data_IF_919274260292
#
_entry.id   IF_919274260292
#
_cell.length_a   1.000
_cell.length_b   1.000
_cell.length_c   1.000
_cell.angle_alpha   90.00
_cell.angle_beta   90.00
_cell.angle_gamma   90.00
#
_symmetry.space_group_name_H-M   'P 1'
#
loop_
_entity.id
_entity.type
_entity.pdbx_description
1 polymer ?
#
# COMPACT_ATOMS: atom_id res chain seq x y z
N UNK A 1 -29.96 85.54 1.77
CA UNK A 1 -29.95 85.08 0.48
C UNK A 1 -28.35 84.93 0.19
N UNK A 2 -27.40 85.61 0.81
CA UNK A 2 -26.09 85.36 0.01
C UNK A 2 -25.54 84.04 0.61
N UNK A 3 -25.53 83.74 1.70
CA UNK A 3 -25.27 82.34 2.43
C UNK A 3 -25.54 81.06 1.68
N UNK A 4 -26.83 81.46 1.38
CA UNK A 4 -27.14 79.98 0.08
C UNK A 4 -25.95 80.01 -1.09
N UNK A 5 -26.31 80.77 -2.01
CA UNK A 5 -25.63 81.28 -2.84
C UNK A 5 -24.05 80.76 -2.78
N UNK A 6 -23.33 81.48 -1.67
CA UNK A 6 -22.16 81.06 -1.69
C UNK A 6 -22.00 79.89 -1.15
N UNK A 7 -22.43 79.14 -0.48
CA UNK A 7 -22.48 77.47 -0.20
C UNK A 7 -22.78 76.28 -1.58
N UNK A 8 -23.74 76.83 -2.13
CA UNK A 8 -24.26 76.96 -3.78
C UNK A 8 -22.30 76.99 -4.47
N UNK A 9 -21.88 77.59 -4.44
CA UNK A 9 -20.96 78.03 -5.55
C UNK A 9 -19.76 77.03 -4.83
N UNK A 10 -19.31 76.94 -3.55
CA UNK A 10 -18.22 76.05 -2.86
C UNK A 10 -19.27 74.53 -3.57
N UNK A 11 -20.17 73.88 -2.78
CA UNK A 11 -20.78 72.91 -3.14
C UNK A 11 -20.62 72.78 -4.48
N UNK A 12 -20.53 73.35 -5.70
CA UNK A 12 -20.68 73.45 -7.07
C UNK A 12 -19.03 73.11 -7.67
N UNK A 13 -18.18 73.46 -6.49
CA UNK A 13 -16.85 73.89 -7.16
C UNK A 13 -16.41 72.45 -6.42
N UNK A 14 -16.27 71.94 -5.22
CA UNK A 14 -15.79 70.77 -4.78
C UNK A 14 -16.39 69.39 -5.37
N UNK A 15 -17.77 69.71 -6.07
CA UNK A 15 -18.22 68.48 -6.78
C UNK A 15 -17.08 68.34 -8.23
N UNK A 16 -16.58 69.43 -9.24
CA UNK A 16 -15.79 69.58 -10.09
C UNK A 16 -15.00 69.02 -10.04
N UNK A 17 -14.23 69.29 -8.56
CA UNK A 17 -12.84 68.51 -8.33
C UNK A 17 -12.98 67.20 -7.92
N UNK A 18 -13.83 66.98 -6.96
CA UNK A 18 -14.36 65.49 -6.85
C UNK A 18 -14.41 64.88 -8.32
N UNK A 19 -14.84 65.14 -8.82
CA UNK A 19 -15.11 64.54 -10.31
C UNK A 19 -14.08 64.54 -11.56
N UNK A 20 -13.25 65.54 -11.23
CA UNK A 20 -11.81 65.65 -12.33
C UNK A 20 -10.91 64.58 -11.16
N UNK A 21 -10.56 64.21 -9.80
CA UNK A 21 -10.19 63.46 -9.12
C UNK A 21 -10.32 61.98 -9.86
N UNK A 22 -12.04 61.70 -9.54
CA UNK A 22 -12.28 60.44 -9.93
C UNK A 22 -11.90 60.28 -11.20
N UNK A 23 -11.96 61.31 -12.57
CA UNK A 23 -11.37 61.15 -13.70
C UNK A 23 -9.82 60.67 -13.65
N UNK A 24 -8.90 61.16 -13.10
CA UNK A 24 -7.74 60.87 -13.00
C UNK A 24 -7.36 59.81 -12.12
N UNK A 25 -8.05 59.40 -11.03
CA UNK A 25 -7.58 57.98 -10.40
C UNK A 25 -8.52 57.08 -10.60
N UNK A 26 -9.32 56.86 -11.36
CA UNK A 26 -10.45 55.53 -11.52
C UNK A 26 -9.63 54.60 -12.77
N UNK A 27 -9.07 55.12 -13.74
CA UNK A 27 -8.40 54.56 -14.46
C UNK A 27 -7.08 53.23 -13.82
N UNK A 28 -6.00 54.27 -13.27
CA UNK A 28 -4.99 53.55 -12.38
C UNK A 28 -5.52 52.71 -11.47
N UNK A 29 -6.75 53.05 -10.53
CA UNK A 29 -7.08 51.95 -9.70
C UNK A 29 -7.83 50.73 -10.32
N UNK A 30 -8.61 50.84 -11.04
CA UNK A 30 -9.35 49.55 -12.37
C UNK A 30 -7.93 48.84 -12.56
N UNK A 31 -6.94 49.61 -13.38
CA UNK A 31 -5.85 48.47 -13.73
C UNK A 31 -5.15 47.91 -13.14
N UNK A 32 -5.21 48.55 -11.31
CA UNK A 32 -4.37 47.85 -10.15
C UNK A 32 -5.18 46.48 -9.68
N UNK A 33 -6.65 46.72 -9.55
CA UNK A 33 -7.31 45.89 -9.59
C UNK A 33 -7.55 44.72 -10.08
N UNK A 34 -7.46 44.97 -11.66
CA UNK A 34 -7.37 43.73 -12.85
C UNK A 34 -6.50 42.95 -12.39
N UNK A 35 -5.22 43.13 -12.35
CA UNK A 35 -3.83 42.58 -12.16
C UNK A 35 -3.78 42.23 -10.92
N UNK A 36 -4.21 42.59 -9.91
CA UNK A 36 -4.70 41.69 -8.25
C UNK A 36 -5.41 40.71 -8.03
N UNK A 37 -6.53 41.26 -9.45
CA UNK A 37 -7.65 39.94 -9.44
C UNK A 37 -6.83 38.60 -10.76
N UNK A 38 -6.08 39.37 -11.48
CA UNK A 38 -5.76 37.82 -12.22
C UNK A 38 -4.00 37.11 -11.61
N UNK A 39 -3.58 37.88 -10.88
CA UNK A 39 -2.45 36.97 -9.60
C UNK A 39 -3.07 36.19 -8.94
N UNK A 40 -4.09 36.49 -8.76
CA UNK A 40 -4.98 35.68 -7.47
C UNK A 40 -5.57 34.42 -8.44
N UNK A 41 -6.13 34.94 -9.67
CA UNK A 41 -6.63 33.28 -10.44
C UNK A 41 -5.14 32.55 -10.72
N UNK A 42 -4.38 33.05 -11.33
CA UNK A 42 -2.49 32.52 -11.61
C UNK A 42 -2.02 31.93 -10.25
N UNK A 43 -2.50 32.37 -9.23
CA UNK A 43 -2.25 31.59 -8.08
C UNK A 43 -3.16 30.49 -7.38
N UNK A 44 -4.82 30.40 -7.47
CA UNK A 44 -5.38 29.43 -7.41
C UNK A 44 -4.68 28.34 -8.32
N UNK A 45 -4.84 28.83 -9.67
CA UNK A 45 -4.51 27.48 -10.39
C UNK A 45 -3.27 27.23 -10.71
N UNK A 46 -2.78 27.66 -10.27
CA UNK A 46 -1.09 27.21 -9.86
C UNK A 46 -1.68 26.09 -8.38
N UNK A 47 -2.11 26.71 -7.84
CA UNK A 47 -2.18 25.86 -6.24
C UNK A 47 -3.50 24.66 -6.64
N UNK A 48 -3.76 24.69 -7.45
CA UNK A 48 -4.83 23.52 -8.11
C UNK A 48 -4.07 22.63 -8.62
N UNK A 49 -2.71 23.14 -9.46
CA UNK A 49 -1.83 22.39 -10.58
C UNK A 49 -1.34 21.63 -9.22
N UNK A 50 -0.43 22.28 -8.38
CA UNK A 50 -0.24 21.38 -7.36
C UNK A 50 -0.70 20.61 -6.00
N UNK A 51 -1.61 20.91 -5.87
CA UNK A 51 -2.40 20.00 -5.06
C UNK A 51 -2.76 18.82 -5.92
N UNK A 52 -3.30 18.70 -7.19
CA UNK A 52 -3.60 17.74 -8.42
C UNK A 52 -2.33 17.00 -8.27
N UNK A 53 -0.88 17.69 -8.94
CA UNK A 53 -0.19 16.76 -8.86
C UNK A 53 0.62 15.91 -7.38
N UNK A 54 0.56 16.16 -6.38
CA UNK A 54 0.31 16.48 -5.01
C UNK A 54 -0.48 14.43 -5.27
N UNK A 55 -1.68 14.67 -5.44
CA UNK A 55 -2.84 13.70 -5.39
C UNK A 55 -2.53 12.62 -6.22
N UNK A 56 -2.18 13.22 -7.67
CA UNK A 56 -1.58 12.13 -8.41
C UNK A 56 -0.16 11.46 -8.38
N UNK A 57 0.59 12.06 -7.61
CA UNK A 57 1.74 11.38 -7.18
C UNK A 57 1.94 10.12 -5.85
N UNK A 58 1.06 10.97 -4.65
CA UNK A 58 0.74 9.98 -3.95
C UNK A 58 -0.32 8.66 -4.27
N UNK A 59 -1.23 9.01 -5.35
CA UNK A 59 -2.08 8.12 -5.51
C UNK A 59 -1.12 6.78 -6.76
N UNK A 60 -0.08 7.66 -7.43
CA UNK A 60 1.01 6.81 -8.05
C UNK A 60 1.78 5.53 -7.10
N UNK A 61 2.48 6.28 -5.99
CA UNK A 61 3.12 5.90 -4.60
C UNK A 61 2.68 4.74 -4.48
N UNK A 62 1.23 4.52 -4.19
CA UNK A 62 0.05 3.91 -3.36
C UNK A 62 0.05 2.43 -4.31
N UNK A 63 -0.22 2.77 -5.64
CA UNK A 63 -0.58 1.73 -6.52
C UNK A 63 0.90 1.32 -6.70
N UNK A 64 2.05 1.71 -6.50
CA UNK A 64 3.20 0.80 -6.76
C UNK A 64 3.58 0.41 -5.01
N UNK A 65 3.19 0.99 -3.93
CA UNK A 65 2.72 -0.35 -2.82
C UNK A 65 2.36 -1.43 -2.59
N UNK A 66 0.63 -1.21 -3.58
CA UNK A 66 0.35 -2.47 -3.98
C UNK A 66 0.79 -3.38 -4.61
N UNK A 67 0.95 -3.02 -5.66
CA UNK A 67 1.79 -3.48 -6.52
C UNK A 67 3.01 -4.51 -6.41
N UNK A 68 3.44 -3.76 -5.56
CA UNK A 68 4.86 -4.64 -4.56
C UNK A 68 4.57 -5.53 -3.57
N UNK A 69 3.35 -5.41 -2.92
CA UNK A 69 2.77 -6.22 -2.11
C UNK A 69 1.93 -7.27 -2.60
N UNK A 70 1.36 -6.90 -3.47
CA UNK A 70 0.84 -8.30 -4.41
C UNK A 70 1.85 -9.33 -5.04
N UNK A 71 3.12 -8.76 -5.60
CA UNK A 71 4.17 -9.41 -6.00
C UNK A 71 4.87 -10.38 -4.87
N UNK A 72 4.94 -9.71 -2.93
CA UNK A 72 5.26 -10.13 -2.42
C UNK A 72 4.53 -11.57 -1.87
N UNK A 73 3.33 -11.26 -1.82
CA UNK A 73 2.03 -12.25 -1.64
C UNK A 73 2.34 -13.04 -2.53
N UNK A 74 2.88 -13.24 -3.93
CA UNK A 74 2.34 -14.07 -4.62
C UNK A 74 3.69 -15.26 -4.45
N UNK A 75 4.73 -14.48 -4.05
CA UNK A 75 5.99 -14.84 -3.98
C UNK A 75 5.54 -16.35 -2.52
N UNK A 76 5.28 -15.25 -1.65
CA UNK A 76 4.89 -16.29 -0.73
C UNK A 76 4.07 -17.65 -0.95
N UNK A 77 3.31 -17.45 -1.78
CA UNK A 77 1.74 -18.70 -1.96
C UNK A 77 3.14 -19.20 -2.83
N UNK A 78 3.65 -19.09 -3.74
CA UNK A 78 4.35 -20.12 -4.38
C UNK A 78 5.83 -21.02 -3.47
N UNK A 79 6.76 -19.85 -2.93
CA UNK A 79 7.24 -20.88 -1.64
C UNK A 79 6.14 -21.76 -0.79
N UNK A 80 5.22 -21.48 -0.50
CA UNK A 80 4.14 -22.21 0.22
C UNK A 80 4.19 -23.70 -0.52
N UNK A 81 3.72 -23.36 -1.47
CA UNK A 81 3.60 -24.41 -2.46
C UNK A 81 4.59 -25.76 -2.20
N UNK A 82 5.91 -24.93 -2.88
CA UNK A 82 7.38 -25.42 -2.99
C UNK A 82 8.12 -25.75 -1.83
N UNK A 83 7.59 -25.42 -0.44
CA UNK A 83 7.42 -26.33 0.69
C UNK A 83 6.85 -27.18 0.80
N UNK A 84 5.52 -27.40 0.54
CA UNK A 84 4.48 -28.13 0.43
C UNK A 84 5.05 -29.89 -0.22
N UNK A 85 5.75 -29.59 -1.37
CA UNK A 85 6.16 -30.75 -2.54
C UNK A 85 7.59 -31.34 -1.74
N UNK A 86 8.13 -30.25 -1.47
CA UNK A 86 9.77 -30.63 -0.54
C UNK A 86 9.24 -31.47 0.51
N UNK A 87 8.03 -31.13 1.23
CA UNK A 87 7.59 -31.85 2.58
C UNK A 87 7.01 -33.24 2.17
N UNK A 88 6.64 -33.62 0.98
CA UNK A 88 5.83 -34.89 0.39
C UNK A 88 7.16 -35.49 -0.04
N UNK A 89 8.09 -35.38 -0.88
CA UNK A 89 9.28 -35.26 -1.08
C UNK A 89 9.73 -36.57 -0.13
N UNK A 90 10.17 -35.20 0.75
CA UNK A 90 10.64 -35.68 2.32
C UNK A 90 10.26 -37.36 3.27
N UNK A 91 9.03 -36.96 2.91
CA UNK A 91 7.73 -37.87 3.42
C UNK A 91 8.17 -39.34 2.79
N UNK A 92 8.10 -39.37 1.81
CA UNK A 92 8.18 -40.35 0.63
C UNK A 92 9.54 -40.98 0.71
N UNK A 93 10.39 -40.33 0.45
CA UNK A 93 11.94 -40.69 1.11
C UNK A 93 12.04 -41.35 2.26
N UNK A 94 11.64 -41.08 3.13
CA UNK A 94 11.68 -41.48 4.69
C UNK A 94 10.92 -42.73 5.04
N UNK A 95 9.83 -43.20 4.08
CA UNK A 95 8.90 -44.22 4.21
C UNK A 95 9.90 -45.15 3.97
N UNK A 96 10.47 -44.98 1.76
CA UNK A 96 10.93 -46.01 1.65
C UNK A 96 12.69 -46.61 2.32
N UNK A 97 13.33 -45.48 2.66
CA UNK A 97 14.52 -45.76 3.11
C UNK A 97 13.72 -46.55 4.90
N UNK A 98 13.58 -45.92 5.43
CA UNK A 98 12.89 -46.68 7.13
C UNK A 98 12.41 -48.07 6.70
N UNK A 99 11.19 -48.33 5.70
CA UNK A 99 10.88 -49.36 5.34
C UNK A 99 11.64 -50.38 5.01
N UNK A 100 12.51 -50.03 3.79
CA UNK A 100 13.70 -50.89 3.19
C UNK A 100 14.68 -51.83 4.44
N UNK A 101 15.12 -50.19 5.76
CA UNK A 101 15.80 -50.58 7.11
C UNK A 101 14.76 -51.77 8.14
N UNK A 102 13.76 -51.42 8.18
CA UNK A 102 13.42 -52.63 8.73
C UNK A 102 13.18 -51.59 10.38
N UNK A 103 13.58 -50.16 10.09
CA UNK A 103 13.48 -49.62 12.07
C UNK A 103 13.79 -48.16 11.62
N UNK A 104 13.15 -47.56 12.59
CA UNK A 104 13.31 -46.14 12.18
C UNK A 104 13.12 -45.22 13.68
N UNK A 105 14.50 -44.73 14.17
CA UNK A 105 14.21 -43.86 15.31
C UNK A 105 13.50 -43.24 15.93
N UNK A 106 12.94 -43.31 16.97
CA UNK A 106 11.98 -42.56 17.64
C UNK A 106 11.82 -40.88 17.63
N UNK A 107 12.95 -40.52 17.31
CA UNK A 107 13.82 -38.91 17.31
C UNK A 107 12.78 -38.66 16.06
N UNK A 108 13.78 -39.40 14.91
CA UNK A 108 13.26 -39.41 13.61
C UNK A 108 11.79 -39.63 13.25
N UNK A 109 10.64 -40.23 13.89
CA UNK A 109 9.32 -40.79 13.60
C UNK A 109 8.76 -39.61 13.93
N UNK A 110 8.86 -38.92 15.24
CA UNK A 110 8.80 -37.45 16.09
C UNK A 110 8.85 -36.15 14.85
N UNK A 111 9.91 -36.15 14.34
CA UNK A 111 10.41 -35.41 13.53
C UNK A 111 9.36 -35.67 11.98
N UNK A 112 9.35 -36.45 11.84
CA UNK A 112 8.37 -37.13 10.83
C UNK A 112 6.15 -36.96 10.77
N UNK A 113 6.43 -37.41 12.17
CA UNK A 113 4.70 -36.81 12.55
C UNK A 113 4.79 -35.26 12.28
N UNK A 114 5.49 -34.40 13.14
CA UNK A 114 5.43 -33.27 13.23
C UNK A 114 5.04 -32.69 11.60
N UNK A 115 6.18 -32.94 10.66
CA UNK A 115 6.18 -32.53 9.68
C UNK A 115 5.20 -32.92 8.80
N UNK A 116 4.25 -34.47 8.96
CA UNK A 116 2.90 -34.77 8.66
C UNK A 116 1.64 -33.33 9.30
N UNK A 117 1.69 -33.82 10.50
CA UNK A 117 1.02 -32.51 10.92
C UNK A 117 1.41 -31.16 9.61
N UNK A 118 2.03 -30.72 9.46
CA UNK A 118 2.32 -29.32 8.81
C UNK A 118 1.87 -29.25 7.69
N UNK A 119 2.10 -30.58 7.11
CA UNK A 119 1.51 -30.74 5.78
C UNK A 119 0.05 -31.01 5.58
N UNK A 120 -0.47 -31.48 6.28
CA UNK A 120 -1.78 -31.90 6.66
C UNK A 120 -2.70 -30.75 6.85
N UNK A 121 -1.93 -29.52 8.04
CA UNK A 121 -2.62 -28.41 7.98
C UNK A 121 -2.68 -27.39 7.31
N UNK A 122 -2.33 -27.62 5.97
CA UNK A 122 -2.67 -26.81 4.50
C UNK A 122 -3.49 -27.60 3.87
N UNK A 123 -4.13 -28.47 4.13
CA UNK A 123 -5.18 -29.01 3.44
C UNK A 123 -4.17 -29.85 2.57
N UNK A 124 -3.10 -30.74 2.65
CA UNK A 124 -2.23 -31.61 1.47
C UNK A 124 -2.63 -32.83 2.47
N UNK A 125 -3.08 -33.74 1.90
CA UNK A 125 -3.03 -34.99 2.42
C UNK A 125 -2.94 -36.59 1.70
N UNK A 126 -3.12 -36.39 0.28
CA UNK A 126 -3.51 -37.47 -0.47
C UNK A 126 -2.63 -38.78 -0.51
N UNK A 127 -1.91 -38.61 -0.06
CA UNK A 127 -0.51 -40.05 -0.02
C UNK A 127 0.64 -40.08 0.99
N UNK A 128 0.69 -38.92 2.09
CA UNK A 128 0.99 -39.02 3.14
C UNK A 128 0.98 -39.73 4.68
N UNK A 129 -0.60 -39.90 4.59
CA UNK A 129 -1.12 -40.58 5.56
C UNK A 129 -0.63 -42.23 6.45
N UNK A 130 -0.35 -42.79 4.45
CA UNK A 130 -0.22 -44.45 4.89
C UNK A 130 1.35 -44.52 5.33
N UNK A 131 1.91 -43.51 4.38
CA UNK A 131 3.64 -43.23 4.71
C UNK A 131 3.87 -43.11 6.26
N UNK A 132 3.11 -42.21 7.18
CA UNK A 132 3.31 -42.15 8.57
C UNK A 132 3.11 -43.44 9.66
N UNK A 133 1.93 -44.05 8.74
CA UNK A 133 1.24 -45.25 9.73
C UNK A 133 2.70 -46.15 9.42
N UNK A 134 3.16 -46.64 8.66
CA UNK A 134 4.39 -47.56 8.23
C UNK A 134 5.40 -47.06 9.31
N UNK A 135 5.92 -46.25 8.83
CA UNK A 135 6.85 -45.69 9.41
C UNK A 135 6.51 -46.03 11.03
N UNK A 136 5.62 -45.23 11.58
CA UNK A 136 5.17 -45.60 13.33
C UNK A 136 5.42 -46.98 13.27
N UNK A 137 4.98 -47.84 12.91
CA UNK A 137 4.97 -49.81 13.12
C UNK A 137 6.28 -49.99 12.88
N UNK A 138 7.49 -49.29 12.27
CA UNK A 138 8.64 -50.07 12.46
C UNK A 138 9.04 -50.31 13.95
N UNK A 139 10.75 -50.89 14.01
CA UNK A 139 11.18 -50.44 15.77
C UNK A 139 11.98 -49.52 15.37
N UNK A 140 12.00 -48.88 16.90
CA UNK A 140 12.79 -47.55 17.22
C UNK A 140 14.72 -47.85 17.18
N UNK A 141 14.75 -48.90 17.02
CA UNK A 141 16.30 -49.44 17.20
C UNK A 141 16.48 -50.77 16.19
N UNK A 142 17.45 -51.32 15.92
CA UNK A 142 17.87 -52.26 14.96
C UNK A 142 17.75 -53.48 16.04
N UNK A 143 17.65 -54.58 15.31
CA UNK A 143 17.31 -56.34 15.85
C UNK A 143 18.33 -56.54 16.84
N UNK A 144 19.97 -55.90 16.71
CA UNK A 144 21.27 -56.20 17.00
C UNK A 144 21.01 -55.53 18.57
N UNK A 145 20.62 -54.36 18.74
CA UNK A 145 20.24 -53.79 19.79
C UNK A 145 19.06 -53.52 20.36
N UNK A 146 18.29 -54.31 20.26
CA UNK A 146 16.70 -54.96 20.72
C UNK A 146 17.40 -55.72 21.95
N UNK A 147 18.03 -55.11 23.36
CA UNK A 147 18.40 -56.08 24.36
C UNK A 147 17.28 -55.83 25.30
#
# INVERSE_FOLDING_TARGET
MEQINEWGGIAGSLSAIFGLLALILFNPIKRYIQRKREERKKLKEERLKAEQAARDDAAAFRKEMRDAMARIDKTLVTLTDDIGDLQYERLSQAQEFYTAQGWCPGSKKEMLCQMHKSYRAKGRNHLSEHYEEEILKLDSKPRDQQA
#
